data_IF_166111726381
#
_entry.id   IF_166111726381
#
_cell.length_a   1.000
_cell.length_b   1.000
_cell.length_c   1.000
_cell.angle_alpha   90.00
_cell.angle_beta   90.00
_cell.angle_gamma   90.00
#
_symmetry.space_group_name_H-M   'P 1'
#
loop_
_entity.id
_entity.type
_entity.pdbx_description
1 polymer ?
#
# COMPACT_ATOMS: atom_id res chain seq x y z
N UNK A 1 13.22 26.47 0.38
CA UNK A 1 11.88 26.02 -0.42
C UNK A 1 12.86 26.01 -1.73
N UNK A 2 13.90 25.89 -2.09
CA UNK A 2 14.65 25.43 -4.03
C UNK A 2 15.14 24.32 -3.94
N UNK A 3 14.85 23.18 -3.02
CA UNK A 3 15.51 22.00 -3.37
C UNK A 3 14.32 20.98 -4.61
N UNK A 4 13.52 21.41 -3.86
CA UNK A 4 12.15 20.73 -4.10
C UNK A 4 11.90 21.04 -5.77
N UNK A 5 11.77 21.91 -6.02
CA UNK A 5 11.38 22.82 -7.63
C UNK A 5 12.56 22.17 -8.47
N UNK A 6 14.09 22.43 -7.77
CA UNK A 6 15.06 21.87 -8.51
C UNK A 6 15.18 20.31 -8.90
N UNK A 7 14.35 19.89 -7.83
CA UNK A 7 14.73 18.49 -8.34
C UNK A 7 13.69 17.84 -9.10
N UNK A 8 12.76 18.37 -9.29
CA UNK A 8 11.87 18.26 -9.89
C UNK A 8 12.01 18.79 -11.54
N UNK A 9 12.63 19.78 -11.88
CA UNK A 9 13.01 20.36 -13.05
C UNK A 9 13.93 19.14 -13.35
N UNK A 10 15.22 18.66 -12.74
CA UNK A 10 15.86 17.35 -12.99
C UNK A 10 15.38 16.03 -13.38
N UNK A 11 14.31 15.81 -12.68
CA UNK A 11 13.76 14.62 -13.07
C UNK A 11 13.03 14.19 -14.21
N UNK A 12 12.49 15.70 -14.75
CA UNK A 12 11.43 15.71 -16.12
C UNK A 12 13.39 15.39 -17.23
N UNK A 13 13.99 16.27 -17.09
CA UNK A 13 15.29 16.10 -17.85
C UNK A 13 16.30 15.02 -17.83
N UNK A 14 15.58 13.97 -17.19
CA UNK A 14 16.12 12.94 -16.80
C UNK A 14 15.36 11.79 -17.30
N UNK A 15 14.03 12.23 -17.06
CA UNK A 15 13.17 11.62 -18.20
C UNK A 15 13.46 11.70 -19.88
N UNK A 16 13.02 12.85 -20.19
CA UNK A 16 13.37 13.19 -21.46
C UNK A 16 14.84 12.52 -22.39
N UNK A 17 15.52 12.67 -21.58
CA UNK A 17 17.20 11.82 -21.58
C UNK A 17 16.92 10.40 -21.83
N UNK A 18 16.11 9.67 -21.18
CA UNK A 18 15.88 8.44 -21.84
C UNK A 18 15.21 7.78 -21.99
N UNK A 19 14.07 8.62 -22.63
CA UNK A 19 12.99 8.57 -23.53
C UNK A 19 13.74 8.56 -25.02
N UNK A 20 14.60 9.59 -25.09
CA UNK A 20 15.90 9.91 -26.58
C UNK A 20 16.35 8.75 -26.60
N UNK A 21 17.02 7.93 -25.27
CA UNK A 21 17.69 6.89 -25.59
C UNK A 21 17.24 5.52 -25.88
N UNK A 22 15.78 5.44 -25.42
CA UNK A 22 14.90 4.62 -25.68
C UNK A 22 14.70 4.31 -27.16
N UNK A 23 14.77 5.32 -27.51
CA UNK A 23 14.06 5.71 -29.40
C UNK A 23 15.31 5.42 -30.00
N UNK A 24 16.61 6.00 -29.69
CA UNK A 24 17.68 5.41 -29.96
C UNK A 24 18.02 3.81 -30.30
N UNK A 25 17.67 3.20 -28.72
CA UNK A 25 17.76 1.57 -28.86
C UNK A 25 17.10 1.30 -29.57
N UNK A 26 15.75 1.57 -29.90
CA UNK A 26 14.72 0.75 -30.79
C UNK A 26 15.09 1.20 -32.07
N UNK A 27 16.07 1.73 -32.29
CA UNK A 27 16.30 2.32 -33.82
C UNK A 27 17.85 1.09 -33.85
N UNK A 28 18.32 0.82 -32.94
CA UNK A 28 20.04 0.14 -32.80
C UNK A 28 19.93 -1.08 -32.67
N UNK A 29 19.15 -1.14 -31.76
CA UNK A 29 18.66 -3.29 -31.36
C UNK A 29 17.53 -3.33 -31.74
N UNK A 30 17.16 -4.82 -31.76
CA UNK A 30 16.06 -5.10 -32.18
C UNK A 30 15.26 -5.21 -30.79
N UNK A 31 13.66 -4.96 -31.13
CA UNK A 31 12.67 -4.62 -30.20
C UNK A 31 13.00 -5.37 -28.66
N UNK A 32 13.55 -6.23 -28.79
CA UNK A 32 14.08 -7.23 -27.32
C UNK A 32 15.40 -7.05 -27.30
N UNK A 33 15.66 -6.22 -26.45
CA UNK A 33 17.12 -6.25 -26.19
C UNK A 33 17.02 -5.64 -24.39
N UNK A 34 18.03 -6.05 -23.66
CA UNK A 34 18.27 -6.37 -22.39
C UNK A 34 17.99 -4.41 -21.94
N UNK A 35 18.89 -3.43 -22.79
CA UNK A 35 19.31 -2.35 -22.90
C UNK A 35 17.40 -1.10 -22.73
N UNK A 36 16.76 -2.66 -23.71
CA UNK A 36 15.51 -1.71 -23.75
C UNK A 36 14.47 -1.68 -22.77
N UNK A 37 14.70 -2.94 -21.90
CA UNK A 37 14.11 -3.33 -20.70
C UNK A 37 14.55 -2.44 -19.43
N UNK A 38 16.30 -2.06 -19.63
CA UNK A 38 17.00 -1.19 -18.14
C UNK A 38 16.46 0.11 -18.23
N UNK A 39 16.41 0.58 -19.71
CA UNK A 39 15.86 2.40 -20.09
C UNK A 39 14.39 2.70 -19.05
N UNK A 40 13.48 1.56 -19.64
CA UNK A 40 12.13 1.29 -19.67
C UNK A 40 11.98 1.36 -17.44
N UNK A 41 13.08 0.65 -16.97
CA UNK A 41 12.88 0.82 -15.59
C UNK A 41 13.48 1.88 -15.02
N UNK A 42 14.23 2.58 -15.64
CA UNK A 42 14.56 3.48 -15.23
C UNK A 42 13.53 4.62 -15.36
N UNK A 43 12.84 4.59 -16.52
CA UNK A 43 11.73 5.55 -16.95
C UNK A 43 10.77 5.28 -15.70
N UNK A 44 10.68 4.03 -15.49
CA UNK A 44 9.41 3.80 -14.03
C UNK A 44 9.89 4.34 -12.46
N UNK A 45 11.05 4.43 -12.58
CA UNK A 45 11.52 4.51 -11.40
C UNK A 45 11.64 6.21 -11.37
N UNK A 46 11.65 7.28 -12.08
CA UNK A 46 11.59 8.62 -12.60
C UNK A 46 10.28 8.65 -12.63
N UNK A 47 9.55 8.40 -13.27
CA UNK A 47 7.95 8.53 -12.88
C UNK A 47 7.33 8.39 -11.19
N UNK A 48 7.27 7.53 -10.79
CA UNK A 48 7.13 7.21 -9.30
C UNK A 48 7.96 7.96 -8.22
N UNK A 49 9.63 8.86 -8.48
CA UNK A 49 9.69 9.71 -7.89
C UNK A 49 9.16 11.09 -8.17
N UNK A 50 8.38 11.42 -9.23
CA UNK A 50 7.71 12.09 -9.80
C UNK A 50 6.08 12.00 -9.05
N UNK A 51 5.91 10.93 -8.62
CA UNK A 51 4.64 10.52 -7.79
C UNK A 51 3.33 10.15 -8.89
N UNK A 52 3.73 10.14 -10.20
CA UNK A 52 3.47 9.31 -11.10
C UNK A 52 2.98 7.82 -10.96
N UNK A 53 2.41 7.42 -10.43
CA UNK A 53 2.28 6.00 -9.73
C UNK A 53 1.88 4.96 -10.78
N UNK A 54 1.13 5.95 -11.64
CA UNK A 54 0.36 4.56 -13.11
C UNK A 54 1.40 4.03 -13.99
N UNK A 55 1.92 5.50 -14.38
CA UNK A 55 2.74 6.15 -15.10
C UNK A 55 3.86 5.06 -15.01
N UNK A 56 4.55 4.96 -13.51
CA UNK A 56 5.59 4.12 -13.47
C UNK A 56 5.43 2.65 -13.36
N UNK A 57 3.66 2.53 -12.89
CA UNK A 57 3.23 0.92 -13.71
C UNK A 57 3.24 -0.03 -15.14
N UNK A 58 3.21 1.20 -15.40
CA UNK A 58 3.17 0.64 -17.05
C UNK A 58 4.46 0.84 -17.24
N UNK A 59 5.39 1.60 -17.48
CA UNK A 59 6.51 1.50 -17.69
C UNK A 59 7.31 0.03 -16.74
N UNK A 60 7.13 -0.01 -15.78
CA UNK A 60 7.80 -1.56 -14.87
C UNK A 60 7.46 -2.67 -15.51
N UNK A 61 5.75 -2.87 -15.87
CA UNK A 61 5.36 -3.94 -16.62
C UNK A 61 5.72 -4.39 -18.21
N UNK A 62 6.29 -3.14 -18.91
CA UNK A 62 6.87 -3.44 -20.35
C UNK A 62 8.26 -3.57 -20.20
N UNK A 63 8.78 -3.25 -19.06
CA UNK A 63 10.51 -3.35 -18.58
C UNK A 63 10.32 -5.33 -18.49
N UNK A 64 9.53 -5.51 -17.52
CA UNK A 64 9.32 -7.18 -17.03
C UNK A 64 8.89 -8.09 -18.30
N UNK A 65 8.06 -7.64 -19.33
CA UNK A 65 7.69 -8.34 -20.81
C UNK A 65 8.95 -8.63 -21.48
N UNK A 66 9.37 -7.35 -21.31
CA UNK A 66 10.84 -7.73 -22.24
C UNK A 66 11.97 -8.72 -21.31
N UNK A 67 11.98 -8.60 -19.97
CA UNK A 67 12.85 -9.72 -19.91
C UNK A 67 12.73 -10.68 -19.35
N UNK A 68 11.30 -11.47 -19.30
CA UNK A 68 10.61 -12.51 -19.46
C UNK A 68 10.85 -12.85 -21.22
N UNK A 69 10.59 -11.88 -21.85
CA UNK A 69 11.31 -12.64 -23.12
C UNK A 69 12.38 -13.04 -23.61
N UNK A 70 13.44 -12.18 -23.27
CA UNK A 70 14.80 -12.57 -23.33
C UNK A 70 15.50 -13.53 -22.39
N UNK A 71 15.24 -13.70 -21.39
CA UNK A 71 15.89 -14.70 -20.36
C UNK A 71 14.58 -15.40 -19.22
N UNK A 72 14.41 -16.30 -19.31
CA UNK A 72 13.55 -16.59 -18.23
C UNK A 72 13.49 -17.44 -17.12
N UNK A 73 15.34 -17.03 -17.19
CA UNK A 73 16.17 -17.21 -15.90
C UNK A 73 17.12 -16.52 -15.21
N UNK A 74 16.43 -15.07 -15.78
CA UNK A 74 17.19 -13.91 -14.89
C UNK A 74 16.05 -13.24 -13.68
N UNK A 75 15.99 -14.36 -12.83
CA UNK A 75 15.20 -14.10 -11.34
C UNK A 75 15.69 -12.52 -10.77
N UNK A 76 16.99 -11.92 -10.55
CA UNK A 76 17.44 -11.42 -9.81
C UNK A 76 16.55 -9.96 -10.68
N UNK A 77 16.91 -9.60 -11.74
CA UNK A 77 15.98 -8.64 -12.87
C UNK A 77 14.35 -8.38 -12.26
N UNK A 78 13.51 -9.61 -12.80
CA UNK A 78 12.51 -9.95 -12.75
C UNK A 78 12.02 -9.35 -10.87
N UNK A 79 12.83 -10.20 -10.12
CA UNK A 79 12.53 -9.61 -8.80
C UNK A 79 12.98 -8.36 -8.23
N UNK A 80 13.95 -7.38 -8.47
CA UNK A 80 13.96 -6.23 -8.55
C UNK A 80 13.17 -5.19 -9.54
N UNK A 81 11.81 -5.66 -10.61
CA UNK A 81 10.92 -5.02 -11.23
C UNK A 81 10.09 -5.20 -10.01
N UNK A 82 9.54 -6.46 -9.83
CA UNK A 82 8.75 -6.58 -8.70
C UNK A 82 8.30 -6.05 -7.80
N UNK A 83 9.51 -5.99 -7.22
CA UNK A 83 9.83 -5.26 -6.10
C UNK A 83 9.59 -3.63 -6.06
N UNK A 84 10.21 -2.93 -7.14
CA UNK A 84 9.37 -1.80 -7.58
C UNK A 84 8.24 -1.65 -8.06
N UNK A 85 7.27 -2.77 -8.50
CA UNK A 85 5.53 -2.50 -8.57
C UNK A 85 5.25 -2.76 -7.50
N UNK A 86 5.73 -3.41 -6.62
CA UNK A 86 5.10 -3.58 -5.10
C UNK A 86 5.39 -2.18 -4.48
N UNK A 87 6.00 -1.31 -4.65
CA UNK A 87 6.41 -0.27 -3.79
C UNK A 87 5.68 0.60 -4.45
N UNK A 88 5.26 0.79 -5.85
CA UNK A 88 4.37 1.73 -6.24
C UNK A 88 3.06 1.68 -6.10
N UNK A 89 2.51 0.06 -5.86
CA UNK A 89 1.24 -0.10 -5.59
C UNK A 89 1.02 -0.02 -4.12
N UNK A 90 1.73 -0.32 -3.49
CA UNK A 90 1.40 0.20 -2.37
C UNK A 90 1.74 2.32 -1.75
N UNK A 91 2.58 3.04 -2.38
CA UNK A 91 2.49 4.29 -2.43
C UNK A 91 1.03 4.67 -3.12
N UNK A 92 0.68 3.97 -4.06
CA UNK A 92 -0.51 4.71 -4.94
C UNK A 92 -1.90 4.23 -3.78
N UNK A 93 -2.19 3.05 -3.21
CA UNK A 93 -3.40 2.52 -2.04
C UNK A 93 -2.59 3.83 -0.56
N UNK A 94 -1.47 4.56 -0.63
CA UNK A 94 -1.61 5.19 0.67
C UNK A 94 -2.18 6.87 0.09
N UNK A 95 -2.05 7.17 -1.36
CA UNK A 95 -2.46 8.26 -1.64
C UNK A 95 -3.73 7.90 -1.74
N UNK A 96 -4.67 6.77 -1.97
CA UNK A 96 -6.18 6.72 -2.69
C UNK A 96 -6.48 6.38 -0.73
N UNK A 97 -6.07 5.96 0.23
CA UNK A 97 -7.08 6.44 1.39
C UNK A 97 -7.12 7.45 1.75
N UNK A 98 -8.14 8.64 1.92
CA UNK A 98 -8.55 8.99 2.74
C UNK A 98 -8.57 8.50 3.95
N UNK A 99 -8.18 9.01 5.28
CA UNK A 99 -8.02 8.71 6.20
C UNK A 99 -9.47 8.08 6.67
N UNK A 100 -9.10 6.85 6.63
CA UNK A 100 -10.50 6.10 7.06
C UNK A 100 -10.57 5.76 8.64
N UNK A 101 -10.83 6.74 9.31
CA UNK A 101 -10.53 6.63 10.89
C UNK A 101 -11.36 5.25 11.07
N UNK A 102 -10.68 4.40 11.69
CA UNK A 102 -11.86 3.40 12.02
C UNK A 102 -11.78 4.07 13.84
N UNK A 103 -12.83 3.89 14.33
CA UNK A 103 -13.07 4.28 15.94
C UNK A 103 -12.52 2.58 16.17
N UNK A 104 -11.77 2.96 17.14
CA UNK A 104 -11.39 1.77 18.56
C UNK A 104 -12.48 1.02 18.48
N UNK A 105 -12.71 -0.28 18.28
CA UNK A 105 -13.84 -0.80 18.52
C UNK A 105 -14.05 -0.72 20.15
N UNK A 106 -14.67 0.13 20.80
CA UNK A 106 -15.12 0.07 22.64
C UNK A 106 -15.44 -1.75 22.81
N UNK A 107 -14.72 -2.31 22.97
CA UNK A 107 -15.51 -3.41 23.77
C UNK A 107 -16.46 -3.22 24.70
N UNK A 108 -17.54 -3.86 24.68
CA UNK A 108 -18.70 -3.62 26.30
C UNK A 108 -17.67 -4.36 27.36
N UNK A 109 -17.21 -3.61 28.39
CA UNK A 109 -16.47 -3.83 29.25
C UNK A 109 -17.87 -5.08 30.11
N UNK A 110 -17.73 -6.12 30.39
CA UNK A 110 -18.76 -7.10 30.68
C UNK A 110 -19.01 -6.66 31.93
N UNK A 111 -20.19 -6.00 32.38
CA UNK A 111 -21.03 -5.43 33.34
C UNK A 111 -20.80 -6.75 34.79
N UNK A 112 -19.85 -6.95 35.62
CA UNK A 112 -19.75 -7.58 36.66
C UNK A 112 -20.96 -7.42 37.25
N UNK A 113 -22.32 -8.26 37.23
CA UNK A 113 -22.97 -8.07 38.45
C UNK A 113 -23.32 -8.02 39.61
N UNK A 114 -22.92 -7.30 40.50
CA UNK A 114 -22.74 -7.65 41.78
C UNK A 114 -23.37 -8.15 42.74
N UNK A 115 -23.85 -9.25 42.99
CA UNK A 115 -24.94 -10.14 43.60
C UNK A 115 -25.11 -9.55 45.46
N UNK A 116 -25.91 -8.40 44.98
CA UNK A 116 -26.24 -7.73 46.29
C UNK A 116 -27.04 -8.47 46.94
N UNK A 117 -27.14 -8.48 48.30
CA UNK A 117 -27.35 -9.74 49.45
C UNK A 117 -28.86 -8.81 49.20
N UNK A 118 -30.36 -9.86 49.59
CA UNK A 118 -31.49 -9.41 49.52
C UNK A 118 -31.69 -10.53 50.96
N UNK A 119 -31.20 -9.85 52.46
CA UNK A 119 -32.12 -10.12 53.28
C UNK A 119 -33.41 -10.35 53.46
N UNK A 120 -34.76 -11.10 53.76
CA UNK A 120 -35.78 -10.78 54.44
C UNK A 120 -36.10 -11.73 55.10
N UNK A 121 -36.15 -11.81 55.79
CA UNK A 121 -36.59 -10.45 57.14
C UNK A 121 -38.45 -11.48 57.57
N UNK A 122 -38.53 -12.26 58.11
CA UNK A 122 -40.22 -12.81 58.34
C UNK A 122 -40.03 -12.52 59.78
N UNK A 123 -40.16 -11.89 60.13
CA UNK A 123 -40.63 -11.61 62.15
C UNK A 123 -42.37 -11.26 61.59
N UNK A 124 -43.23 -11.78 62.02
CA UNK A 124 -44.37 -11.33 62.33
C UNK A 124 -45.31 -12.50 63.74
N UNK A 125 -44.78 -11.59 64.95
CA UNK A 125 -45.38 -11.83 65.89
C UNK A 125 -46.86 -11.71 66.09
N UNK A 126 -47.39 -13.19 66.78
CA UNK A 126 -48.40 -13.32 67.64
C UNK A 126 -49.90 -12.56 67.44
N UNK A 127 -50.59 -13.56 66.68
CA UNK A 127 -52.44 -13.35 67.57
C UNK A 127 -52.68 -14.46 68.23
N UNK A 128 -53.41 -13.54 68.93
CA UNK A 128 -53.97 -14.80 70.24
C UNK A 128 -55.54 -14.46 70.38
N UNK A 129 -56.00 -15.41 70.19
CA UNK A 129 -57.48 -15.71 70.66
C UNK A 129 -58.40 -16.92 70.91
N UNK A 130 -58.73 -17.50 71.57
CA UNK A 130 -60.08 -18.64 71.85
C UNK A 130 -61.24 -18.56 71.54
N UNK A 131 -61.77 -19.60 71.67
CA UNK A 131 -62.88 -19.98 71.75
C UNK A 131 -63.78 -21.25 71.00
N UNK A 132 -64.09 -22.03 72.41
CA UNK A 132 -64.86 -23.23 72.44
C UNK A 132 -64.92 -24.66 71.25
#
# INVERSE_FOLDING_TARGET
MSNIYQIKEDLYQCLDCHQRQLELEKTIYSSKHCNIGWTLMCIGDVYYKLGYYIASLTALKEAMAIYEEISPRNDDDIHAIEQKINLAKRKQSFQTKPLEWKPAKRTPRRRLKSRSQSTSNSRSSSDFRSSD
#
